data_IF_313230892789
#
_entry.id   IF_313230892789
#
_cell.length_a   1.000
_cell.length_b   1.000
_cell.length_c   1.000
_cell.angle_alpha   90.00
_cell.angle_beta   90.00
_cell.angle_gamma   90.00
#
_symmetry.space_group_name_H-M   'P 1'
#
loop_
_entity.id
_entity.type
_entity.pdbx_description
1 polymer ?
#
# COMPACT_ATOMS: atom_id res chain seq x y z
N UNK A 1 -9.98 25.65 -11.55
CA UNK A 1 -9.20 25.76 -11.02
C UNK A 1 -8.01 26.57 -11.76
N UNK A 2 -7.37 27.35 -9.82
CA UNK A 2 -6.29 28.19 -10.18
C UNK A 2 -5.15 28.46 -9.89
N UNK A 3 -3.99 28.54 -10.11
CA UNK A 3 -2.56 27.77 -9.72
C UNK A 3 -1.82 29.43 -9.59
N UNK A 4 -1.35 29.37 -8.61
CA UNK A 4 -0.02 30.69 -7.96
C UNK A 4 0.89 30.58 -9.19
N UNK A 5 1.11 32.10 -9.90
CA UNK A 5 1.82 31.71 -11.16
C UNK A 5 3.22 33.04 -10.83
N UNK A 6 3.06 34.07 -9.99
CA UNK A 6 3.84 35.03 -9.91
C UNK A 6 3.80 35.96 -8.58
N UNK A 7 4.24 37.27 -8.80
CA UNK A 7 3.61 38.41 -8.04
C UNK A 7 3.63 39.42 -8.98
N UNK A 8 2.72 40.53 -8.74
CA UNK A 8 2.55 41.31 -9.22
C UNK A 8 4.14 42.82 -9.66
N UNK A 9 4.14 42.93 -10.14
CA UNK A 9 5.72 43.89 -9.81
C UNK A 9 5.22 44.97 -9.17
N UNK A 10 6.41 45.43 -8.21
CA UNK A 10 6.64 46.06 -7.50
C UNK A 10 6.04 45.43 -6.01
N UNK A 11 5.50 44.37 -5.91
CA UNK A 11 4.09 43.33 -4.87
C UNK A 11 4.61 42.35 -4.45
N UNK A 12 4.38 42.26 -2.88
CA UNK A 12 4.38 40.80 -2.62
C UNK A 12 2.80 40.11 -2.92
N UNK A 13 1.51 40.54 -3.88
CA UNK A 13 0.52 40.54 -4.30
C UNK A 13 0.79 38.69 -5.01
N UNK A 14 0.11 37.77 -4.75
CA UNK A 14 0.38 36.59 -5.83
C UNK A 14 -0.92 37.06 -7.03
N UNK A 15 -0.27 36.50 -7.85
CA UNK A 15 -0.80 36.48 -8.86
C UNK A 15 -1.36 35.04 -9.45
N UNK A 16 -2.50 34.72 -9.76
CA UNK A 16 -3.06 33.57 -10.39
C UNK A 16 -3.27 33.39 -11.31
N UNK A 17 -3.18 32.13 -12.05
CA UNK A 17 -3.53 31.79 -13.79
C UNK A 17 -4.55 30.73 -13.26
N UNK A 18 -5.98 30.49 -14.51
CA UNK A 18 -6.67 29.90 -14.49
C UNK A 18 -5.92 28.89 -15.40
N UNK A 19 -6.01 27.31 -15.21
CA UNK A 19 -5.35 26.47 -15.88
C UNK A 19 -6.92 25.39 -15.88
N UNK A 20 -7.95 25.51 -16.20
CA UNK A 20 -8.89 24.76 -16.44
C UNK A 20 -9.93 24.63 -15.56
N UNK A 21 -10.87 23.22 -16.10
CA UNK A 21 -11.84 22.53 -14.95
C UNK A 21 -11.29 21.69 -14.54
N UNK A 22 -11.71 20.64 -12.83
CA UNK A 22 -11.28 19.96 -12.42
C UNK A 22 -11.91 18.85 -11.70
N UNK A 23 -12.03 17.79 -12.07
CA UNK A 23 -12.74 17.08 -10.89
C UNK A 23 -11.86 16.38 -10.23
N UNK A 24 -12.46 15.69 -8.60
CA UNK A 24 -11.95 15.07 -7.42
C UNK A 24 -11.46 13.55 -8.55
N UNK A 25 -10.75 12.84 -8.42
CA UNK A 25 -10.59 11.05 -8.77
C UNK A 25 -11.69 10.50 -7.87
N UNK A 26 -12.47 10.03 -8.15
CA UNK A 26 -13.82 8.85 -7.95
C UNK A 26 -13.20 7.83 -7.28
N UNK A 27 -11.57 6.87 -7.65
CA UNK A 27 -11.50 5.69 -7.30
C UNK A 27 -10.85 6.44 -6.11
N UNK A 28 -9.30 6.98 -6.50
CA UNK A 28 -8.22 7.08 -5.61
C UNK A 28 -8.14 8.54 -5.11
N UNK A 29 -9.47 9.74 -4.47
CA UNK A 29 -9.81 10.87 -4.16
C UNK A 29 -8.43 11.70 -3.82
N UNK A 30 -7.26 10.84 -2.66
CA UNK A 30 -6.38 11.56 -2.09
C UNK A 30 -5.46 10.38 -1.85
N UNK A 31 -3.91 11.12 -1.46
CA UNK A 31 -2.99 10.21 -1.05
C UNK A 31 -1.86 10.93 0.20
N UNK A 32 -1.46 10.33 0.96
CA UNK A 32 -0.84 10.72 1.94
C UNK A 32 0.47 10.73 2.07
N UNK A 33 1.18 11.71 1.86
CA UNK A 33 2.79 11.97 1.08
C UNK A 33 3.21 12.69 2.82
N UNK A 34 4.54 12.00 2.59
CA UNK A 34 5.53 12.95 3.70
C UNK A 34 6.17 14.24 2.66
N UNK A 35 5.89 15.65 3.17
CA UNK A 35 6.50 16.95 2.82
C UNK A 35 7.13 17.18 3.96
N UNK A 36 8.43 18.57 3.39
CA UNK A 36 8.60 19.25 4.52
C UNK A 36 7.87 20.50 4.80
N UNK A 37 7.58 20.76 5.93
CA UNK A 37 6.49 22.41 5.88
C UNK A 37 7.74 23.63 5.76
N UNK A 38 7.04 24.35 6.32
CA UNK A 38 8.02 25.87 6.07
C UNK A 38 9.03 25.92 7.47
N UNK A 39 8.67 24.93 8.19
CA UNK A 39 9.58 24.67 9.27
C UNK A 39 10.62 23.93 8.96
N UNK A 40 11.02 23.09 7.85
CA UNK A 40 11.59 22.20 7.68
C UNK A 40 11.37 20.80 8.04
N UNK A 41 10.50 20.40 8.91
CA UNK A 41 9.91 19.44 9.47
C UNK A 41 9.43 18.63 8.26
N UNK A 42 9.06 17.06 8.91
CA UNK A 42 8.29 16.50 7.73
C UNK A 42 7.30 16.53 8.28
N UNK A 43 5.80 16.68 7.95
CA UNK A 43 4.28 16.79 7.97
C UNK A 43 3.94 15.84 6.66
N UNK A 44 2.86 15.03 7.71
CA UNK A 44 2.14 14.06 6.41
C UNK A 44 1.22 15.56 5.72
N UNK A 45 1.24 15.30 3.99
CA UNK A 45 0.46 16.16 3.21
C UNK A 45 -0.81 15.30 2.55
N UNK A 46 -2.47 15.73 3.00
CA UNK A 46 -2.88 15.11 1.93
C UNK A 46 -3.26 15.66 0.67
N UNK A 47 -2.37 14.88 -0.59
CA UNK A 47 -2.29 15.46 -1.85
C UNK A 47 -3.44 14.60 -2.32
N UNK A 48 -4.85 15.71 -2.98
CA UNK A 48 -5.76 15.35 -3.86
C UNK A 48 -5.36 14.88 -5.02
N UNK A 49 -6.21 14.32 -5.72
CA UNK A 49 -5.57 13.57 -6.87
C UNK A 49 -6.86 14.28 -8.05
N UNK A 50 -6.18 14.83 -9.12
CA UNK A 50 -7.93 15.66 -9.93
C UNK A 50 -7.49 15.63 -11.10
N UNK A 51 -8.47 15.23 -11.41
CA UNK A 51 -8.94 15.10 -12.96
C UNK A 51 -9.50 16.05 -14.08
N UNK A 52 -8.90 16.32 -14.98
CA UNK A 52 -9.41 17.01 -16.17
C UNK A 52 -10.12 17.07 -16.40
N UNK A 53 -11.30 17.80 -16.51
CA UNK A 53 -12.81 18.01 -17.21
C UNK A 53 -12.59 19.19 -18.98
N UNK A 54 -12.17 18.41 -19.20
CA UNK A 54 -12.11 19.07 -21.08
C UNK A 54 -10.81 20.00 -21.02
N UNK A 55 -10.51 21.17 -21.69
CA UNK A 55 -9.35 21.63 -21.77
C UNK A 55 -8.80 21.71 -20.50
N UNK A 56 -7.73 21.59 -20.19
CA UNK A 56 -6.79 22.31 -19.64
C UNK A 56 -5.01 23.04 -19.75
N UNK A 57 -4.67 23.92 -19.23
CA UNK A 57 -3.09 24.13 -19.42
C UNK A 57 -2.33 23.63 -18.34
N UNK A 58 -1.27 23.17 -19.64
CA UNK A 58 0.06 22.49 -18.62
C UNK A 58 0.93 22.71 -18.78
N UNK A 59 2.09 23.75 -18.14
CA UNK A 59 3.38 23.89 -18.62
C UNK A 59 4.25 22.66 -17.69
N UNK A 60 5.65 23.20 -18.66
CA UNK A 60 6.43 21.74 -17.81
C UNK A 60 6.89 21.45 -16.51
N UNK A 61 6.74 23.19 -15.79
CA UNK A 61 6.90 23.42 -14.29
C UNK A 61 5.90 22.77 -13.82
N UNK A 62 4.48 22.63 -14.50
CA UNK A 62 3.54 21.49 -13.77
C UNK A 62 3.75 19.89 -14.22
N UNK A 63 4.61 19.77 -14.50
CA UNK A 63 5.40 17.83 -15.04
C UNK A 63 6.06 17.56 -13.63
N UNK A 64 6.08 16.82 -13.04
CA UNK A 64 6.83 15.86 -12.76
C UNK A 64 7.77 15.31 -12.99
N UNK A 65 8.93 15.31 -12.98
CA UNK A 65 9.94 14.99 -13.65
C UNK A 65 10.22 13.18 -13.43
N UNK A 66 10.29 12.24 -14.40
CA UNK A 66 10.89 11.30 -14.02
C UNK A 66 11.91 11.04 -12.80
N UNK A 67 11.74 9.68 -12.37
CA UNK A 67 12.71 9.67 -11.15
C UNK A 67 13.93 9.26 -12.27
N UNK A 68 15.57 10.17 -11.56
CA UNK A 68 16.96 9.37 -12.01
C UNK A 68 17.09 8.43 -11.92
N UNK A 69 17.03 8.01 -10.56
CA UNK A 69 17.17 6.28 -10.08
C UNK A 69 16.17 5.90 -9.65
N UNK A 70 15.77 4.47 -9.25
CA UNK A 70 15.11 3.56 -8.43
C UNK A 70 15.16 4.06 -6.92
N UNK A 71 14.31 4.48 -6.16
CA UNK A 71 14.43 4.76 -4.77
C UNK A 71 13.43 4.18 -4.32
N UNK A 72 13.71 3.43 -2.68
CA UNK A 72 13.13 2.97 -1.96
C UNK A 72 12.68 3.92 -0.34
N UNK A 73 11.81 4.19 0.22
CA UNK A 73 11.56 5.02 0.99
C UNK A 73 10.17 4.21 2.32
N UNK A 74 11.04 3.69 2.92
CA UNK A 74 9.59 3.29 3.99
C UNK A 74 9.43 4.71 4.94
N UNK A 75 8.19 4.58 5.02
CA UNK A 75 6.88 5.73 5.56
C UNK A 75 6.76 4.98 6.94
N UNK A 76 7.59 5.14 8.30
CA UNK A 76 7.27 4.08 9.28
C UNK A 76 5.33 4.54 9.95
N UNK A 77 4.68 4.04 10.19
CA UNK A 77 3.23 3.87 10.99
C UNK A 77 3.76 4.03 11.88
N UNK A 78 2.78 5.74 12.09
CA UNK A 78 2.61 6.24 13.11
C UNK A 78 1.23 6.17 13.18
N UNK A 79 0.79 5.53 15.04
CA UNK A 79 -0.53 6.07 15.31
C UNK A 79 -0.90 7.13 15.20
N UNK A 80 -1.72 7.41 14.04
CA UNK A 80 -1.98 8.47 13.74
C UNK A 80 -3.37 8.70 14.49
N UNK A 81 -3.99 9.72 15.28
CA UNK A 81 -5.25 10.23 15.37
C UNK A 81 -6.06 10.54 13.86
N UNK A 82 -6.95 8.68 13.72
CA UNK A 82 -7.58 8.90 12.78
C UNK A 82 -8.40 10.30 12.52
N UNK A 83 -8.21 10.97 11.19
CA UNK A 83 -9.04 12.41 10.84
C UNK A 83 -10.45 12.20 11.06
N UNK A 84 -11.24 12.51 11.96
CA UNK A 84 -12.41 12.47 12.32
C UNK A 84 -13.28 12.63 11.11
N UNK A 85 -13.28 12.03 10.14
CA UNK A 85 -14.26 11.90 8.75
C UNK A 85 -15.71 12.90 9.08
N UNK A 86 -16.38 14.09 8.82
CA UNK A 86 -17.38 14.49 8.99
C UNK A 86 -18.61 13.21 8.85
N UNK A 87 -19.63 13.56 9.86
CA UNK A 87 -20.46 12.43 9.98
C UNK A 87 -21.58 12.57 9.03
N UNK A 88 -21.54 13.66 8.07
CA UNK A 88 -22.05 13.48 6.71
C UNK A 88 -21.78 12.69 5.64
N UNK A 89 -19.92 12.84 5.67
CA UNK A 89 -19.57 12.39 4.72
C UNK A 89 -19.16 10.61 5.47
N UNK A 90 -19.31 10.39 6.41
CA UNK A 90 -19.39 8.59 6.83
C UNK A 90 -20.39 8.02 6.61
N UNK A 91 -21.36 9.12 6.86
CA UNK A 91 -22.78 8.38 7.00
C UNK A 91 -23.28 7.75 5.24
N UNK A 92 -22.88 9.09 3.86
CA UNK A 92 -22.91 9.17 2.82
C UNK A 92 -21.77 7.80 2.34
N UNK A 93 -20.83 7.58 2.71
CA UNK A 93 -19.78 6.17 1.97
C UNK A 93 -20.89 5.41 3.06
N UNK A 94 -21.43 5.06 4.27
CA UNK A 94 -21.59 4.10 4.88
C UNK A 94 -22.60 3.45 3.98
N UNK A 95 -23.68 4.49 3.36
CA UNK A 95 -24.97 3.92 2.67
C UNK A 95 -24.66 3.70 1.18
N UNK A 96 -23.23 3.97 0.55
CA UNK A 96 -22.90 3.89 -0.64
C UNK A 96 -22.34 2.31 -0.85
N UNK A 97 -23.55 1.34 -1.32
CA UNK A 97 -23.47 -0.29 -1.31
C UNK A 97 -22.86 -1.17 -2.37
N UNK A 98 -22.12 0.52 -3.69
CA UNK A 98 -21.79 -0.33 -4.68
C UNK A 98 -20.22 -1.14 -4.44
N UNK A 99 -20.54 -2.05 -5.47
CA UNK A 99 -18.99 -3.06 -5.18
C UNK A 99 -18.20 -2.58 -5.07
N UNK A 100 -17.55 -1.19 -5.81
CA UNK A 100 -16.56 -0.46 -5.66
C UNK A 100 -16.32 -0.19 -4.05
N UNK A 101 -16.89 0.44 -3.85
CA UNK A 101 -17.20 1.14 -2.19
C UNK A 101 -17.02 -0.13 -0.89
N UNK A 102 -18.10 -1.18 -1.39
CA UNK A 102 -17.74 -2.26 0.12
C UNK A 102 -15.95 -2.81 -0.48
N UNK A 103 -15.64 -2.89 -1.99
CA UNK A 103 -14.13 -2.87 -1.85
C UNK A 103 -12.99 -2.63 -1.49
N UNK A 104 -12.96 -1.12 -1.47
CA UNK A 104 -12.34 -0.26 -0.58
C UNK A 104 -12.20 -0.30 0.83
N UNK A 105 -13.69 -0.40 1.23
CA UNK A 105 -13.92 -0.83 2.61
C UNK A 105 -13.08 -1.83 3.23
N UNK A 106 -13.20 -2.73 2.23
CA UNK A 106 -12.80 -4.31 2.71
C UNK A 106 -11.21 -4.12 3.24
N UNK A 107 -11.04 -3.45 2.26
CA UNK A 107 -9.34 -3.46 1.80
C UNK A 107 -8.57 -2.45 3.43
N UNK A 108 -9.27 -1.40 3.50
CA UNK A 108 -9.07 -0.03 4.34
C UNK A 108 -9.23 -1.36 6.30
N UNK A 109 -10.65 -2.13 6.48
CA UNK A 109 -10.53 -2.84 7.80
C UNK A 109 -9.65 -4.00 7.30
N UNK A 110 -9.35 -4.56 6.35
CA UNK A 110 -8.12 -5.57 6.41
C UNK A 110 -6.85 -5.26 7.14
N UNK A 111 -6.47 -3.74 6.40
CA UNK A 111 -5.11 -3.22 6.75
C UNK A 111 -4.93 -2.80 7.81
N UNK A 112 -6.40 -2.50 8.61
CA UNK A 112 -6.12 -1.52 10.17
C UNK A 112 -5.99 -2.67 11.18
N UNK A 113 -7.27 -3.83 10.73
CA UNK A 113 -6.91 -5.14 11.75
C UNK A 113 -5.69 -5.68 11.81
N UNK A 114 -5.19 -5.39 10.57
CA UNK A 114 -3.47 -6.47 10.77
C UNK A 114 -3.11 -5.31 11.58
N UNK A 115 -2.59 -4.07 11.27
CA UNK A 115 -1.68 -3.14 11.71
C UNK A 115 -1.85 -3.48 13.32
N UNK A 116 -3.01 -3.52 13.82
CA UNK A 116 -3.32 -4.11 15.29
C UNK A 116 -2.36 -4.78 15.79
N UNK A 117 -2.42 -5.81 15.05
CA UNK A 117 -1.74 -7.09 15.17
C UNK A 117 -0.33 -7.17 15.46
N UNK A 118 0.01 -6.33 14.12
CA UNK A 118 1.70 -5.97 14.34
C UNK A 118 2.06 -5.03 15.19
N UNK A 119 1.23 -4.03 15.78
CA UNK A 119 1.23 -3.61 17.01
C UNK A 119 1.03 -4.00 18.05
N UNK A 120 0.37 -4.96 18.50
CA UNK A 120 0.34 -5.90 19.68
C UNK A 120 1.80 -6.69 19.76
N UNK A 121 2.09 -6.93 18.50
CA UNK A 121 3.59 -7.72 18.25
C UNK A 121 4.78 -6.83 18.33
N UNK A 122 4.81 -5.41 18.30
CA UNK A 122 5.71 -4.64 18.78
C UNK A 122 6.57 -4.55 17.37
N UNK A 123 5.97 -5.02 16.22
CA UNK A 123 6.84 -5.17 14.58
C UNK A 123 7.12 -3.32 14.58
N UNK A 124 7.98 -3.29 13.72
CA UNK A 124 8.53 -1.95 12.90
C UNK A 124 7.43 -2.25 11.25
N UNK A 125 6.72 -1.75 11.36
CA UNK A 125 5.45 -1.34 10.01
C UNK A 125 5.57 0.09 9.43
N UNK A 126 4.82 -0.41 8.47
CA UNK A 126 4.29 0.90 7.70
C UNK A 126 4.11 0.85 6.21
N UNK A 127 4.70 1.58 5.60
CA UNK A 127 4.32 1.85 4.32
C UNK A 127 5.54 2.08 3.16
N UNK A 128 5.62 1.30 2.21
CA UNK A 128 6.97 1.36 1.24
C UNK A 128 6.28 2.84 -0.02
N UNK A 129 7.06 3.75 0.07
CA UNK A 129 7.17 3.89 -1.45
C UNK A 129 8.03 3.86 -2.37
N UNK A 130 7.97 3.32 -3.97
CA UNK A 130 9.20 3.14 -4.78
C UNK A 130 8.77 4.13 -5.73
N UNK A 131 9.53 4.76 -5.46
CA UNK A 131 10.30 6.07 -7.18
C UNK A 131 10.84 4.93 -8.18
N UNK A 132 10.31 4.33 -9.04
CA UNK A 132 10.94 3.98 -10.07
C UNK A 132 11.72 4.98 -11.27
N UNK A 133 12.66 4.63 -11.73
CA UNK A 133 13.66 5.40 -12.39
C UNK A 133 12.95 5.06 -14.01
N UNK A 134 12.94 6.66 -14.44
CA UNK A 134 12.50 6.48 -15.80
C UNK A 134 10.91 6.53 -15.58
N UNK A 135 10.34 6.11 -14.79
CA UNK A 135 8.78 6.79 -14.11
C UNK A 135 8.53 7.62 -13.71
N UNK A 136 7.45 8.64 -14.01
CA UNK A 136 6.90 9.40 -13.27
C UNK A 136 6.02 9.22 -11.56
N UNK A 137 5.37 8.12 -12.05
CA UNK A 137 4.60 7.33 -11.07
C UNK A 137 5.65 6.84 -9.62
N UNK A 138 4.89 7.05 -8.34
CA UNK A 138 5.32 6.22 -7.29
C UNK A 138 4.78 4.87 -7.20
N UNK A 139 5.16 4.06 -7.04
CA UNK A 139 4.20 2.71 -6.37
C UNK A 139 4.66 2.59 -5.07
N UNK A 140 3.16 2.34 -4.57
CA UNK A 140 3.33 2.45 -3.21
C UNK A 140 2.82 1.06 -2.62
N UNK A 141 3.16 -0.21 -1.65
CA UNK A 141 2.56 -1.40 -0.87
C UNK A 141 1.91 -0.63 -0.02
N UNK A 142 0.88 -1.59 0.07
CA UNK A 142 -0.14 -1.27 1.33
C UNK A 142 0.35 -1.09 2.39
N UNK A 143 1.24 -2.19 2.91
CA UNK A 143 1.78 -2.70 4.74
C UNK A 143 2.99 -3.22 4.05
N UNK A 144 3.95 -2.95 4.95
CA UNK A 144 5.22 -3.47 4.48
C UNK A 144 5.63 -3.69 6.43
N UNK A 145 6.17 -5.09 7.10
CA UNK A 145 6.38 -5.25 7.97
C UNK A 145 7.95 -5.42 8.28
N UNK A 146 9.26 -4.58 8.46
CA UNK A 146 10.13 -3.73 8.41
C UNK A 146 11.17 -5.18 9.30
N UNK A 147 10.17 -5.46 10.53
CA UNK A 147 10.52 -6.85 11.31
C UNK A 147 10.71 -7.88 10.56
N UNK A 148 9.60 -8.55 10.38
CA UNK A 148 9.58 -9.43 9.45
C UNK A 148 10.11 -9.63 7.66
N UNK A 149 10.67 -8.41 7.23
CA UNK A 149 10.92 -8.65 5.99
C UNK A 149 9.97 -9.05 4.89
N UNK A 150 8.78 -8.37 5.35
CA UNK A 150 7.21 -9.00 4.88
C UNK A 150 6.09 -7.96 4.31
N UNK A 151 6.14 -8.07 2.90
CA UNK A 151 4.73 -7.09 2.23
C UNK A 151 3.81 -7.30 1.95
N UNK A 152 2.80 -6.86 2.27
CA UNK A 152 1.00 -7.40 2.32
C UNK A 152 0.56 -6.27 1.51
N UNK A 153 -0.67 -6.79 0.49
CA UNK A 153 -1.61 -6.55 -0.41
C UNK A 153 -2.77 -6.67 -0.13
N UNK A 154 -3.51 -6.12 0.43
CA UNK A 154 -5.25 -6.30 1.11
C UNK A 154 -5.95 -6.80 -0.64
N UNK A 155 -6.68 -7.57 -0.94
CA UNK A 155 -7.44 -7.53 -1.73
C UNK A 155 -8.90 -7.09 -0.96
N UNK A 156 -10.02 -6.70 -1.96
CA UNK A 156 -11.06 -6.10 -1.88
C UNK A 156 -12.47 -7.26 -1.44
N UNK A 157 -12.12 -8.50 -1.86
CA UNK A 157 -12.95 -9.47 -1.98
C UNK A 157 -12.26 -10.50 -1.97
N UNK A 158 -13.02 -11.81 -1.89
CA UNK A 158 -12.80 -13.23 -2.47
C UNK A 158 -12.58 -13.47 -3.55
N UNK A 159 -12.87 -12.51 -4.72
CA UNK A 159 -13.55 -12.83 -5.85
C UNK A 159 -11.32 -13.06 -6.77
N UNK A 160 -12.11 -13.40 -8.05
CA UNK A 160 -10.81 -14.14 -8.36
C UNK A 160 -10.19 -13.26 -9.13
N UNK A 161 -11.12 -11.61 -9.77
CA UNK A 161 -10.59 -10.59 -10.59
C UNK A 161 -9.72 -10.02 -8.77
N UNK A 162 -10.24 -9.77 -7.89
CA UNK A 162 -9.51 -8.60 -6.93
C UNK A 162 -8.13 -9.44 -6.30
N UNK A 163 -8.36 -10.48 -6.03
CA UNK A 163 -6.65 -11.64 -5.87
C UNK A 163 -5.81 -11.49 -6.97
N UNK A 164 -6.26 -11.24 -7.89
CA UNK A 164 -4.94 -11.35 -9.14
C UNK A 164 -4.77 -9.94 -9.20
N UNK A 165 -5.68 -9.13 -9.00
CA UNK A 165 -5.01 -6.99 -8.77
C UNK A 165 -4.20 -6.94 -7.76
N UNK A 166 -4.34 -7.66 -6.59
CA UNK A 166 -3.42 -7.72 -5.41
C UNK A 166 -2.54 -8.34 -5.56
N UNK A 167 -2.32 -9.79 -6.30
CA UNK A 167 -0.99 -10.08 -6.52
C UNK A 167 -0.20 -9.27 -7.44
N UNK A 168 -0.87 -9.13 -8.67
CA UNK A 168 -0.23 -8.06 -9.79
C UNK A 168 0.33 -6.88 -8.67
N UNK A 169 0.10 -6.52 -7.89
CA UNK A 169 0.53 -5.19 -7.08
C UNK A 169 1.31 -5.50 -6.32
N UNK A 170 1.28 -6.29 -5.67
CA UNK A 170 2.56 -7.33 -4.99
C UNK A 170 3.59 -7.75 -5.94
N UNK A 171 3.40 -8.36 -6.73
CA UNK A 171 4.70 -8.43 -7.40
C UNK A 171 5.74 -7.26 -7.97
N UNK A 172 4.79 -6.00 -8.38
CA UNK A 172 5.35 -4.70 -9.24
C UNK A 172 5.84 -4.35 -8.17
N UNK A 173 5.60 -4.57 -6.94
CA UNK A 173 6.32 -3.23 -5.66
C UNK A 173 7.85 -4.63 -5.19
N UNK A 174 7.53 -6.20 -5.55
CA UNK A 174 8.01 -6.63 -4.98
C UNK A 174 9.81 -6.62 -5.65
N UNK A 175 9.71 -6.78 -7.02
CA UNK A 175 10.69 -7.19 -7.90
C UNK A 175 11.33 -5.43 -7.86
N UNK A 176 11.16 -4.78 -7.57
CA UNK A 176 12.22 -3.04 -6.84
C UNK A 176 13.03 -3.56 -5.89
N UNK A 177 12.26 -4.15 -4.81
CA UNK A 177 12.55 -4.42 -3.53
C UNK A 177 13.67 -5.35 -3.66
N UNK A 178 14.12 -6.50 -4.64
CA UNK A 178 14.50 -7.03 -4.61
C UNK A 178 15.95 -6.94 -5.03
N UNK A 179 15.97 -5.91 -5.55
CA UNK A 179 16.93 -4.97 -6.26
C UNK A 179 18.15 -4.10 -5.15
N UNK A 180 17.13 -4.06 -4.20
CA UNK A 180 17.76 -2.84 -2.98
C UNK A 180 18.67 -3.48 -1.66
N UNK A 181 17.41 -4.32 -1.06
CA UNK A 181 17.47 -5.03 -0.07
C UNK A 181 18.85 -6.28 -0.67
N UNK A 182 20.15 -6.52 0.19
CA UNK A 182 21.08 -7.12 0.49
C UNK A 182 20.60 -8.99 0.57
N UNK A 183 20.24 -9.18 -0.10
CA UNK A 183 19.71 -10.83 0.05
C UNK A 183 19.27 -11.45 1.00
N UNK A 184 18.49 -10.56 1.99
CA UNK A 184 17.39 -11.09 2.61
C UNK A 184 15.96 -11.22 2.32
N UNK A 185 15.31 -12.75 2.08
CA UNK A 185 14.37 -12.70 1.24
C UNK A 185 13.08 -12.03 1.55
N UNK A 186 12.97 -11.42 0.53
CA UNK A 186 11.32 -10.32 0.87
C UNK A 186 10.21 -11.34 1.04
N UNK A 187 9.29 -11.47 1.81
CA UNK A 187 8.39 -12.45 1.70
C UNK A 187 7.22 -11.11 1.48
N UNK A 188 6.01 -12.23 0.54
CA UNK A 188 4.93 -11.79 0.08
C UNK A 188 3.90 -12.22 0.19
N UNK A 189 2.81 -11.18 1.12
CA UNK A 189 1.23 -12.18 1.32
C UNK A 189 -0.01 -11.20 0.86
N UNK A 190 -0.84 -11.66 0.95
CA UNK A 190 -2.27 -11.52 0.50
C UNK A 190 -2.83 -11.06 2.15
N UNK A 191 -3.39 -10.14 1.98
CA UNK A 191 -4.67 -9.95 3.28
C UNK A 191 -6.49 -9.87 2.34
N UNK A 192 -6.50 -10.87 2.85
CA UNK A 192 -8.20 -11.28 1.88
C UNK A 192 -9.03 -11.41 2.77
N UNK A 193 -10.61 -11.07 2.50
CA UNK A 193 -11.49 -10.56 3.53
C UNK A 193 -12.27 -12.15 3.91
N UNK A 194 -11.76 -13.36 2.90
CA UNK A 194 -12.33 -14.75 3.64
C UNK A 194 -11.22 -15.79 2.84
N UNK A 195 -11.38 -17.25 2.89
CA UNK A 195 -10.71 -17.98 2.05
C UNK A 195 -10.75 -18.32 0.68
N UNK A 196 -10.23 -18.30 -0.09
CA UNK A 196 -10.36 -18.04 -1.81
C UNK A 196 -10.68 -19.60 -1.94
N UNK A 197 -10.71 -19.69 -2.93
CA UNK A 197 -11.15 -20.91 -3.87
C UNK A 197 -9.88 -21.60 -3.89
N UNK A 198 -9.45 -22.85 -4.09
CA UNK A 198 -8.27 -23.86 -4.40
C UNK A 198 -7.16 -23.48 -5.19
N UNK A 199 -8.05 -22.86 -6.37
CA UNK A 199 -7.19 -22.70 -7.63
C UNK A 199 -6.10 -21.64 -7.63
N UNK A 200 -6.95 -20.40 -6.94
CA UNK A 200 -6.49 -18.83 -6.33
C UNK A 200 -5.37 -19.59 -5.26
N UNK A 201 -5.22 -20.55 -4.40
CA UNK A 201 -4.42 -21.21 -3.45
C UNK A 201 -3.24 -21.52 -4.12
N UNK A 202 -3.38 -22.34 -5.12
CA UNK A 202 -2.37 -22.79 -5.89
C UNK A 202 -1.28 -21.70 -6.97
N UNK A 203 -2.43 -20.68 -7.63
CA UNK A 203 -1.79 -19.55 -8.16
C UNK A 203 -1.04 -19.36 -7.09
N UNK A 204 -1.04 -18.14 -6.02
CA UNK A 204 -0.21 -18.25 -4.52
C UNK A 204 0.98 -18.90 -4.59
N UNK A 205 0.88 -20.75 -4.10
CA UNK A 205 1.81 -21.29 -3.81
C UNK A 205 3.23 -21.50 -5.30
N UNK A 206 2.04 -21.20 -6.63
CA UNK A 206 3.08 -21.17 -7.47
C UNK A 206 4.30 -19.37 -7.79
N UNK A 207 3.43 -18.54 -6.89
CA UNK A 207 4.59 -17.45 -6.80
C UNK A 207 4.88 -17.05 -5.96
N UNK A 208 5.20 -18.03 -4.77
CA UNK A 208 5.53 -18.04 -3.34
C UNK A 208 5.34 -16.84 -2.83
N UNK A 209 3.25 -16.51 -2.97
CA UNK A 209 2.98 -15.35 -2.02
C UNK A 209 2.13 -16.27 -0.98
N UNK A 210 2.75 -15.82 0.19
CA UNK A 210 1.10 -16.52 1.44
C UNK A 210 -0.03 -15.79 1.43
N UNK A 211 -0.77 -16.07 1.83
CA UNK A 211 -2.51 -15.57 2.03
C UNK A 211 -2.62 -15.43 4.08
N UNK A 212 -3.14 -14.18 4.23
CA UNK A 212 -3.88 -13.93 5.27
C UNK A 212 -5.36 -13.86 5.15
N UNK A 213 -5.80 -14.65 5.73
CA UNK A 213 -7.38 -14.52 5.47
C UNK A 213 -8.35 -14.08 6.65
N UNK A 214 -9.44 -13.52 6.40
CA UNK A 214 -10.23 -13.59 8.04
C UNK A 214 -11.20 -15.16 7.82
N UNK A 215 -11.16 -15.86 8.90
CA UNK A 215 -12.02 -17.28 9.05
C UNK A 215 -13.50 -16.77 9.29
N UNK A 216 -14.11 -17.63 9.75
CA UNK A 216 -15.28 -18.04 9.95
C UNK A 216 -16.01 -17.15 11.52
N UNK A 217 -15.33 -16.85 12.27
CA UNK A 217 -14.41 -16.39 13.90
C UNK A 217 -14.29 -15.14 13.41
N UNK A 218 -14.24 -14.53 12.33
CA UNK A 218 -13.26 -13.34 12.00
C UNK A 218 -12.50 -12.94 12.03
N UNK A 219 -11.23 -13.96 13.21
CA UNK A 219 -10.06 -13.89 13.23
C UNK A 219 -9.07 -13.67 11.93
N UNK A 220 -8.22 -13.01 11.73
CA UNK A 220 -6.98 -13.02 10.80
C UNK A 220 -6.03 -14.55 10.46
N UNK A 221 -6.20 -15.22 10.23
CA UNK A 221 -5.08 -16.61 10.09
C UNK A 221 -4.51 -16.70 8.78
N UNK A 222 -3.37 -17.10 8.98
CA UNK A 222 -2.27 -17.66 7.59
C UNK A 222 -2.70 -18.46 7.27
N UNK A 223 -2.11 -18.70 6.06
CA UNK A 223 -1.84 -20.49 5.01
C UNK A 223 -0.34 -19.19 4.27
N UNK A 224 0.42 -20.38 4.75
CA UNK A 224 1.70 -20.27 4.18
C UNK A 224 1.58 -20.76 2.42
N UNK A 225 2.06 -19.96 1.65
CA UNK A 225 2.01 -19.91 0.36
C UNK A 225 3.30 -21.42 -0.06
N UNK A 226 4.93 -21.27 -0.13
CA UNK A 226 5.19 -22.55 -0.17
C UNK A 226 6.42 -22.68 1.34
N UNK A 227 7.08 -23.50 1.72
CA UNK A 227 8.19 -24.30 2.13
C UNK A 227 9.19 -22.80 2.34
N UNK A 228 9.45 -22.12 1.33
CA UNK A 228 10.34 -21.24 1.31
C UNK A 228 9.89 -19.40 2.21
N UNK A 229 8.42 -19.55 2.03
CA UNK A 229 7.67 -18.25 2.71
C UNK A 229 7.82 -19.02 4.53
N UNK A 230 8.74 -18.39 5.11
CA UNK A 230 8.62 -18.89 7.07
C UNK A 230 7.61 -18.37 7.75
N UNK A 231 7.00 -18.45 8.61
CA UNK A 231 6.10 -17.96 9.04
C UNK A 231 5.93 -16.17 9.99
N UNK A 232 5.00 -15.82 10.09
CA UNK A 232 5.06 -14.13 10.22
C UNK A 232 5.39 -13.81 11.24
N UNK A 233 5.28 -14.78 12.24
CA UNK A 233 5.44 -14.63 13.49
C UNK A 233 7.77 -14.85 13.56
N UNK A 234 7.89 -15.18 12.55
CA UNK A 234 9.33 -15.21 12.76
C UNK A 234 10.23 -16.08 13.83
N UNK A 235 9.27 -17.72 14.23
CA UNK A 235 9.34 -18.80 14.66
C UNK A 235 10.48 -19.44 13.49
N UNK A 236 11.36 -19.98 14.14
CA UNK A 236 12.22 -21.06 13.29
C UNK A 236 11.51 -22.25 12.84
N UNK A 237 10.85 -23.25 11.89
CA UNK A 237 10.47 -24.38 12.05
C UNK A 237 12.01 -25.01 12.88
N UNK A 238 11.96 -25.69 13.99
CA UNK A 238 12.50 -26.99 14.12
C UNK A 238 12.44 -27.84 13.33
N UNK A 239 13.88 -28.15 12.35
CA UNK A 239 13.55 -29.44 11.49
C UNK A 239 13.20 -30.43 12.50
N UNK A 240 12.07 -31.09 12.41
CA UNK A 240 12.02 -32.82 12.89
C UNK A 240 12.77 -33.31 11.80
N UNK A 241 14.00 -33.55 11.32
CA UNK A 241 14.53 -34.67 11.07
C UNK A 241 13.31 -36.09 11.06
N UNK A 242 12.24 -36.17 10.19
CA UNK A 242 11.77 -37.53 10.71
C UNK A 242 12.98 -38.72 10.27
N UNK A 243 13.65 -38.35 9.65
CA UNK A 243 14.72 -39.44 9.13
C UNK A 243 15.92 -39.02 8.70
N UNK A 244 16.98 -38.56 9.92
CA UNK A 244 17.94 -38.81 10.77
C UNK A 244 18.28 -40.65 9.98
N UNK A 245 19.41 -40.83 10.26
CA UNK A 245 19.85 -42.12 10.33
C UNK A 245 21.16 -41.53 11.38
N UNK A 246 20.74 -42.66 12.48
CA UNK A 246 21.30 -42.66 13.60
C UNK A 246 23.26 -43.06 13.60
N UNK A 247 23.88 -42.09 13.68
CA UNK A 247 25.01 -42.18 13.91
C UNK A 247 25.47 -43.29 14.70
N UNK A 248 25.46 -44.40 14.94
CA UNK A 248 26.40 -45.13 15.35
C UNK A 248 28.31 -44.89 15.05
N UNK A 249 28.13 -44.15 16.85
CA UNK A 249 29.93 -44.42 17.43
C UNK A 249 30.66 -43.39 17.21
#
# INVERSE_FOLDING_TARGET
MFIAYGKAPGSDTKTHRYIGAFELDETKPYTVRQARGQDKKKRDVIVFRLRPIGAFFRSEADTIPPAKKTKVSFIPYRRRMRLEEPKEVRDARQRDMSAATVAARNQEDLIADYEEILSQRQHNFGRLEVQVRDIEETLQASLYDESAHTLYEPAGSTSRQALKDALMQLMDVSRHLNSIENGIPLRCMLLAPGLPGEDIRQLLTLHDVGIIYRDESGNLTELQGSDQNPPSDGTPRGMSCLNCPARLN
#
